data_IF_227605201332
#
_entry.id   IF_227605201332
#
_cell.length_a   1.000
_cell.length_b   1.000
_cell.length_c   1.000
_cell.angle_alpha   90.00
_cell.angle_beta   90.00
_cell.angle_gamma   90.00
#
_symmetry.space_group_name_H-M   'P 1'
#
loop_
_entity.id
_entity.type
_entity.pdbx_description
1 polymer ?
#
# COMPACT_ATOMS: atom_id res chain seq x y z
N UNK A 1 -36.39 -23.19 -17.60
CA UNK A 1 -36.28 -22.88 -15.88
C UNK A 1 -34.75 -23.10 -15.72
N UNK A 2 -34.22 -21.91 -14.68
CA UNK A 2 -33.08 -22.11 -14.02
C UNK A 2 -32.87 -23.35 -13.35
N UNK A 3 -31.64 -23.83 -13.45
CA UNK A 3 -31.04 -25.48 -12.49
C UNK A 3 -31.49 -25.09 -11.10
N UNK A 4 -31.61 -23.78 -10.82
CA UNK A 4 -31.82 -23.50 -8.89
C UNK A 4 -33.33 -24.15 -9.01
N UNK A 5 -33.77 -23.78 -9.79
CA UNK A 5 -35.67 -23.94 -9.77
C UNK A 5 -35.93 -25.26 -9.30
N UNK A 6 -35.13 -26.27 -10.05
CA UNK A 6 -35.27 -27.45 -10.44
C UNK A 6 -34.93 -28.17 -8.86
N UNK A 7 -34.14 -27.77 -8.06
CA UNK A 7 -33.64 -28.16 -6.58
C UNK A 7 -32.82 -29.20 -7.01
N UNK A 8 -31.83 -29.31 -8.19
CA UNK A 8 -30.54 -30.23 -8.29
C UNK A 8 -29.45 -29.36 -7.99
N UNK A 9 -29.19 -28.06 -7.02
CA UNK A 9 -28.47 -27.36 -6.93
C UNK A 9 -28.45 -27.05 -5.13
N UNK A 10 -29.08 -27.39 -4.36
CA UNK A 10 -30.01 -27.40 -3.09
C UNK A 10 -28.37 -28.18 -2.53
N UNK A 11 -27.30 -26.94 -1.56
CA UNK A 11 -26.12 -27.54 -0.94
C UNK A 11 -25.00 -27.76 -1.95
N UNK A 12 -24.60 -27.08 -3.09
CA UNK A 12 -24.09 -26.75 -3.89
C UNK A 12 -23.31 -25.93 -3.62
N UNK A 13 -22.08 -25.61 -3.85
CA UNK A 13 -21.41 -24.18 -3.99
C UNK A 13 -20.47 -23.92 -5.19
N UNK A 14 -21.37 -22.80 -5.94
CA UNK A 14 -20.68 -22.62 -6.92
C UNK A 14 -19.48 -21.00 -7.04
N UNK A 15 -18.88 -20.83 -7.28
CA UNK A 15 -17.59 -20.39 -7.33
C UNK A 15 -18.18 -19.19 -8.06
N UNK A 16 -18.32 -17.91 -7.74
CA UNK A 16 -18.78 -16.72 -8.25
C UNK A 16 -17.73 -15.65 -8.17
N UNK A 17 -15.97 -16.26 -8.34
CA UNK A 17 -15.29 -15.17 -8.14
C UNK A 17 -14.81 -14.53 -9.71
N UNK A 18 -15.06 -15.18 -10.80
CA UNK A 18 -15.03 -14.92 -11.90
C UNK A 18 -16.05 -13.32 -12.28
N UNK A 19 -17.35 -14.07 -11.72
CA UNK A 19 -18.47 -13.06 -12.07
C UNK A 19 -18.13 -11.45 -10.82
N UNK A 20 -17.35 -11.75 -9.84
CA UNK A 20 -17.21 -10.38 -9.16
C UNK A 20 -15.91 -9.83 -10.25
N UNK A 21 -14.88 -9.84 -10.41
CA UNK A 21 -13.53 -9.76 -11.45
C UNK A 21 -14.65 -9.07 -12.16
N UNK A 22 -15.43 -9.29 -13.20
CA UNK A 22 -16.03 -8.85 -14.59
C UNK A 22 -17.10 -7.91 -13.93
N UNK A 23 -17.22 -7.14 -12.67
CA UNK A 23 -17.67 -5.97 -12.19
C UNK A 23 -17.44 -4.74 -12.86
N UNK A 24 -18.41 -3.67 -12.67
CA UNK A 24 -18.07 -2.63 -13.11
C UNK A 24 -16.24 -1.60 -12.24
N UNK A 25 -15.66 -1.68 -13.25
CA UNK A 25 -13.77 -1.27 -12.70
C UNK A 25 -14.15 0.27 -11.84
N UNK A 26 -15.79 0.87 -12.47
CA UNK A 26 -15.35 2.30 -11.47
C UNK A 26 -16.20 2.22 -10.25
N UNK A 27 -16.72 0.78 -10.15
CA UNK A 27 -17.19 0.64 -8.83
C UNK A 27 -16.46 0.15 -7.44
N UNK A 28 -15.95 -1.15 -8.15
CA UNK A 28 -14.86 -1.56 -7.31
C UNK A 28 -13.16 -1.66 -7.81
N UNK A 29 -12.89 -0.29 -8.33
CA UNK A 29 -11.27 -0.25 -8.96
C UNK A 29 -10.03 -0.87 -8.50
N UNK A 30 -10.17 -0.78 -7.03
CA UNK A 30 -8.84 -1.80 -6.30
C UNK A 30 -8.94 -3.30 -6.32
N UNK A 31 -9.83 -3.60 -6.26
CA UNK A 31 -10.06 -5.12 -7.10
C UNK A 31 -10.40 -5.46 -8.44
N UNK A 32 -10.26 -4.42 -9.21
CA UNK A 32 -10.14 -4.80 -10.63
C UNK A 32 -8.79 -4.54 -10.98
N UNK A 33 -7.94 -3.71 -10.45
CA UNK A 33 -6.80 -3.25 -10.06
C UNK A 33 -5.57 -4.22 -9.63
N UNK A 34 -5.93 -5.08 -8.33
CA UNK A 34 -5.33 -5.72 -7.57
C UNK A 34 -5.62 -7.48 -8.47
N UNK A 35 -7.26 -7.57 -8.78
CA UNK A 35 -7.14 -9.24 -8.61
C UNK A 35 -7.53 -9.79 -7.45
N UNK A 36 -7.43 -11.33 -7.30
CA UNK A 36 -7.51 -12.26 -6.19
C UNK A 36 -6.16 -13.17 -6.61
N UNK A 37 -4.82 -13.15 -5.77
CA UNK A 37 -4.22 -13.65 -5.63
C UNK A 37 -3.98 -15.02 -5.26
N UNK A 38 -3.06 -16.06 -4.99
CA UNK A 38 -3.33 -17.24 -4.08
C UNK A 38 -3.74 -17.22 -2.96
N UNK A 39 -4.24 -18.38 -2.28
CA UNK A 39 -5.17 -18.29 -1.25
C UNK A 39 -4.16 -18.45 -0.03
N UNK A 40 -4.57 -18.19 1.03
CA UNK A 40 -3.87 -18.31 2.49
C UNK A 40 -4.59 -19.49 3.43
N UNK A 41 -3.60 -19.67 4.16
CA UNK A 41 -3.96 -21.35 5.00
C UNK A 41 -4.02 -21.17 6.51
N UNK A 42 -4.14 -19.91 6.77
CA UNK A 42 -4.75 -19.40 8.23
C UNK A 42 -5.08 -17.87 8.46
N UNK A 43 -6.06 -17.87 9.85
CA UNK A 43 -6.91 -16.47 9.97
C UNK A 43 -5.93 -15.40 10.01
N UNK A 44 -4.88 -16.00 10.66
CA UNK A 44 -3.76 -14.48 10.43
C UNK A 44 -2.67 -14.71 9.75
N UNK A 45 -2.84 -14.19 8.47
CA UNK A 45 -1.27 -14.29 7.02
C UNK A 45 -0.64 -13.22 7.85
N UNK A 46 0.67 -13.68 8.01
CA UNK A 46 1.90 -13.25 8.36
C UNK A 46 2.82 -13.39 7.08
N UNK A 47 4.07 -11.96 7.15
CA UNK A 47 5.20 -11.98 6.21
C UNK A 47 6.13 -11.44 6.83
N UNK A 48 7.11 -11.58 6.40
CA UNK A 48 8.27 -11.14 6.99
C UNK A 48 8.77 -10.51 5.81
N UNK A 49 9.10 -8.84 6.18
CA UNK A 49 9.79 -7.73 5.95
C UNK A 49 11.04 -7.86 6.49
N UNK A 50 12.47 -7.65 5.37
CA UNK A 50 13.89 -7.43 5.60
C UNK A 50 14.26 -6.13 4.86
N UNK A 51 14.96 -5.32 5.64
CA UNK A 51 15.91 -4.23 5.74
C UNK A 51 17.02 -4.27 5.48
N UNK A 52 17.45 -3.36 4.55
CA UNK A 52 19.17 -2.84 5.19
C UNK A 52 19.94 -2.11 5.51
N UNK A 53 20.62 -2.22 6.01
CA UNK A 53 21.03 -1.40 7.00
C UNK A 53 21.73 0.22 6.20
N UNK A 54 20.96 1.44 6.94
CA UNK A 54 20.64 2.58 6.62
C UNK A 54 22.58 2.96 6.55
N UNK A 55 22.90 3.96 5.63
CA UNK A 55 24.19 4.78 5.43
C UNK A 55 24.43 5.78 5.87
N UNK A 56 23.26 6.53 6.24
CA UNK A 56 23.17 8.20 6.48
C UNK A 56 22.40 8.40 8.20
N UNK A 57 22.63 9.20 8.53
CA UNK A 57 22.20 9.88 10.09
C UNK A 57 22.72 11.11 10.07
N UNK A 58 21.94 12.32 10.47
CA UNK A 58 22.68 13.57 10.68
C UNK A 58 23.00 13.73 12.48
N UNK A 59 23.78 14.84 12.62
CA UNK A 59 24.61 15.31 13.73
C UNK A 59 23.16 15.39 14.84
N UNK A 60 23.41 15.12 16.15
CA UNK A 60 22.38 15.91 17.05
C UNK A 60 23.64 16.61 18.00
N UNK A 61 22.87 18.45 17.89
CA UNK A 61 24.04 19.48 18.63
C UNK A 61 25.51 19.76 18.08
N UNK A 62 25.51 20.53 17.27
CA UNK A 62 26.72 21.42 16.67
C UNK A 62 28.13 21.07 17.51
N UNK A 63 28.93 21.06 16.67
CA UNK A 63 29.95 20.43 17.39
C UNK A 63 30.98 21.38 16.85
N UNK A 64 32.63 21.95 17.44
CA UNK A 64 33.73 22.32 17.64
C UNK A 64 34.08 21.63 16.53
N UNK A 65 35.47 21.80 16.06
CA UNK A 65 36.55 21.35 14.92
C UNK A 65 37.67 20.46 16.19
N UNK A 66 37.27 20.68 17.21
CA UNK A 66 38.20 19.95 18.29
C UNK A 66 37.42 18.12 18.99
N UNK A 67 36.12 18.58 18.66
CA UNK A 67 35.00 17.18 19.02
C UNK A 67 35.65 16.01 18.49
N UNK A 68 36.23 15.20 19.24
CA UNK A 68 35.95 14.00 18.68
C UNK A 68 34.90 13.08 18.98
N UNK A 69 33.59 13.62 19.83
CA UNK A 69 32.64 12.73 20.29
C UNK A 69 31.15 13.72 19.47
N UNK A 70 30.87 12.76 18.72
CA UNK A 70 29.94 13.45 17.54
C UNK A 70 28.23 12.40 17.88
N UNK A 71 27.58 13.12 18.79
CA UNK A 71 26.26 12.56 18.72
C UNK A 71 25.41 12.88 17.51
N UNK A 72 24.90 11.26 17.31
CA UNK A 72 23.71 11.30 15.83
C UNK A 72 22.24 10.85 16.09
N UNK A 73 21.68 11.08 15.22
CA UNK A 73 20.34 11.12 15.95
C UNK A 73 19.79 9.01 15.44
N UNK A 74 20.59 8.33 14.62
CA UNK A 74 20.96 7.22 14.56
C UNK A 74 21.87 6.44 14.41
N UNK A 75 22.68 5.92 15.47
CA UNK A 75 24.10 5.31 15.29
C UNK A 75 23.85 3.89 14.44
N UNK A 76 22.82 2.98 14.23
CA UNK A 76 22.61 1.95 13.37
C UNK A 76 23.74 2.13 12.05
N UNK A 77 23.41 2.96 10.76
CA UNK A 77 24.56 2.82 10.34
C UNK A 77 26.18 2.68 10.55
N UNK A 78 26.48 2.79 11.71
CA UNK A 78 28.11 2.70 12.13
C UNK A 78 28.51 2.03 12.70
N UNK A 79 29.94 1.72 12.66
CA UNK A 79 30.61 0.43 13.50
C UNK A 79 32.04 1.28 13.15
N UNK A 80 32.66 0.55 14.00
CA UNK A 80 34.34 0.78 14.27
C UNK A 80 34.85 0.56 13.17
N UNK A 81 36.01 1.30 12.35
CA UNK A 81 36.66 1.28 11.47
C UNK A 81 35.46 1.70 9.79
N UNK A 82 34.71 2.59 10.32
CA UNK A 82 34.08 2.89 8.80
C UNK A 82 34.35 4.38 8.98
N UNK A 83 34.95 4.84 7.21
CA UNK A 83 35.36 6.05 7.13
C UNK A 83 33.45 6.72 7.00
N UNK A 84 33.60 8.13 7.72
CA UNK A 84 31.96 8.59 7.00
C UNK A 84 32.28 9.97 6.90
N UNK A 85 31.65 10.52 5.87
CA UNK A 85 31.81 11.89 5.48
C UNK A 85 31.11 13.04 5.98
N UNK A 86 31.11 14.25 6.43
CA UNK A 86 30.19 14.77 7.26
C UNK A 86 30.86 16.85 6.43
N UNK A 87 30.00 17.34 5.89
CA UNK A 87 29.80 18.57 4.79
C UNK A 87 31.37 17.76 3.89
N UNK A 88 32.55 18.40 4.14
CA UNK A 88 33.92 18.19 3.00
C UNK A 88 34.71 17.61 4.22
N UNK A 89 34.63 17.15 5.06
CA UNK A 89 35.50 16.55 6.00
C UNK A 89 34.95 14.67 6.00
N UNK A 90 36.61 14.22 5.77
CA UNK A 90 36.25 12.59 6.48
C UNK A 90 36.65 12.43 7.65
N UNK A 91 35.99 11.57 8.46
CA UNK A 91 36.45 11.35 9.80
C UNK A 91 36.26 9.82 9.82
N UNK A 92 37.18 9.34 10.76
CA UNK A 92 37.37 7.63 10.39
C UNK A 92 36.70 7.41 12.04
N UNK A 93 35.51 6.26 11.99
CA UNK A 93 34.43 6.15 13.11
C UNK A 93 36.00 4.93 14.13
N UNK A 94 36.24 4.93 15.65
CA UNK A 94 37.00 4.28 16.13
C UNK A 94 35.93 3.45 17.41
N UNK A 95 35.29 3.95 17.32
CA UNK A 95 33.64 3.41 18.49
C UNK A 95 32.58 3.83 18.27
N UNK A 96 31.15 3.18 18.67
CA UNK A 96 30.21 3.47 18.19
C UNK A 96 29.27 3.46 19.62
N UNK A 97 28.97 4.36 20.67
CA UNK A 97 27.74 3.74 21.30
C UNK A 97 26.68 3.95 21.25
N UNK A 98 25.95 2.75 21.26
CA UNK A 98 24.52 2.70 20.44
C UNK A 98 23.35 3.50 21.32
N UNK A 99 23.74 3.02 22.77
CA UNK A 99 23.12 3.40 23.86
C UNK A 99 22.64 5.16 24.00
N UNK A 100 24.08 5.66 23.97
CA UNK A 100 24.08 7.25 23.79
C UNK A 100 24.13 7.44 22.41
N UNK A 101 24.13 7.13 21.40
CA UNK A 101 24.58 7.21 19.81
C UNK A 101 25.59 8.38 19.63
N UNK A 102 26.62 7.59 20.16
CA UNK A 102 27.76 8.34 19.80
C UNK A 102 28.93 8.06 19.25
N UNK A 103 29.82 8.65 18.42
CA UNK A 103 30.44 8.05 17.62
C UNK A 103 31.80 8.75 18.29
N UNK A 104 32.63 8.07 18.68
CA UNK A 104 34.03 8.79 18.82
C UNK A 104 35.25 8.52 17.45
N UNK A 105 35.34 9.54 16.98
CA UNK A 105 36.17 9.92 15.46
C UNK A 105 37.21 10.47 15.74
N UNK A 106 37.92 9.82 14.84
CA UNK A 106 39.40 10.57 14.16
C UNK A 106 38.79 11.44 13.44
N UNK A 107 39.13 13.56 13.92
CA UNK A 107 38.73 14.01 12.80
C UNK A 107 39.95 14.28 11.38
N UNK A 108 39.77 15.00 10.71
CA UNK A 108 41.06 15.35 9.39
C UNK A 108 41.13 14.08 8.82
N UNK A 109 40.62 13.18 8.96
CA UNK A 109 41.16 11.93 7.89
C UNK A 109 41.92 11.91 6.59
N UNK A 110 42.52 11.39 6.29
CA UNK A 110 42.83 11.58 4.84
C UNK A 110 43.84 12.75 4.97
N UNK A 111 43.92 13.89 5.37
CA UNK A 111 44.08 15.25 5.29
C UNK A 111 43.05 15.69 4.81
N UNK A 112 41.86 15.52 5.10
CA UNK A 112 41.07 16.72 5.35
C UNK A 112 41.38 17.56 6.68
N UNK A 113 40.49 18.90 6.15
CA UNK A 113 40.36 19.83 7.09
C UNK A 113 39.21 20.12 8.36
N UNK A 114 39.89 19.85 9.37
CA UNK A 114 38.76 19.35 10.63
C UNK A 114 37.98 21.32 10.94
N UNK A 115 36.23 21.09 10.13
CA UNK A 115 35.39 21.87 10.34
C UNK A 115 34.80 22.25 11.62
N UNK A 116 33.95 23.21 12.18
CA UNK A 116 32.63 23.05 12.65
C UNK A 116 32.10 22.32 11.89
N UNK A 117 31.16 21.34 12.60
CA UNK A 117 29.85 20.55 12.44
C UNK A 117 28.64 21.19 12.87
N UNK A 118 28.06 21.51 12.47
CA UNK A 118 26.81 22.29 11.90
C UNK A 118 25.74 21.34 12.93
N UNK A 119 24.89 21.92 13.57
CA UNK A 119 23.69 20.87 14.03
C UNK A 119 22.88 20.39 13.14
N UNK A 120 22.11 19.39 12.81
CA UNK A 120 21.60 18.22 11.58
C UNK A 120 22.32 18.02 10.65
N UNK A 121 23.58 18.65 10.55
CA UNK A 121 24.46 18.24 9.86
C UNK A 121 24.26 16.77 8.77
N UNK A 122 24.65 15.94 7.78
CA UNK A 122 24.77 15.05 7.08
C UNK A 122 25.73 14.03 7.29
N UNK A 123 25.70 13.21 7.71
CA UNK A 123 26.16 12.03 8.19
C UNK A 123 26.57 10.60 7.49
N UNK A 124 27.55 10.57 6.49
CA UNK A 124 27.18 9.21 5.31
C UNK A 124 28.46 8.12 5.52
N UNK A 125 28.03 7.34 5.64
CA UNK A 125 29.00 5.73 5.51
C UNK A 125 29.85 5.97 4.34
N UNK A 126 31.05 5.99 4.14
CA UNK A 126 31.58 6.17 2.71
C UNK A 126 31.72 5.01 2.34
N UNK A 127 32.93 4.10 2.99
CA UNK A 127 33.53 2.85 2.99
C UNK A 127 34.20 2.74 4.43
N UNK A 128 34.89 1.65 4.35
CA UNK A 128 35.59 0.69 5.61
C UNK A 128 37.05 1.49 4.98
N UNK A 129 37.61 1.17 6.08
CA UNK A 129 39.15 1.30 6.71
C UNK A 129 39.60 -0.40 6.25
N UNK A 130 40.31 -0.60 5.02
CA UNK A 130 40.91 -1.76 4.86
C UNK A 130 42.42 -2.08 5.16
N UNK A 131 42.96 -2.63 6.17
CA UNK A 131 44.31 -2.92 6.55
C UNK A 131 44.47 -3.97 5.52
N UNK A 132 45.65 -4.43 5.35
CA UNK A 132 46.32 -5.57 4.50
C UNK A 132 46.68 -6.38 5.65
N UNK A 133 45.72 -7.78 4.82
CA UNK A 133 46.27 -9.08 6.11
C UNK A 133 45.82 -9.51 7.66
N UNK A 134 44.22 -8.17 7.08
CA UNK A 134 43.78 -8.38 8.52
C UNK A 134 42.70 -9.71 8.81
N UNK A 135 42.45 -9.63 9.88
CA UNK A 135 41.01 -11.09 10.36
C UNK A 135 39.75 -10.18 9.36
N UNK A 136 38.82 -11.38 9.02
CA UNK A 136 37.64 -10.65 8.57
C UNK A 136 36.66 -10.32 9.90
N UNK A 137 35.83 -8.93 9.65
CA UNK A 137 35.21 -8.26 10.36
C UNK A 137 34.08 -9.22 10.96
N UNK A 138 33.91 -8.97 12.09
CA UNK A 138 32.81 -9.21 12.73
C UNK A 138 31.13 -9.15 11.48
N UNK A 139 30.57 -10.41 11.55
CA UNK A 139 28.92 -10.39 10.60
C UNK A 139 28.53 -9.31 11.17
N UNK A 140 27.50 -8.15 10.67
CA UNK A 140 26.29 -7.97 11.38
C UNK A 140 24.86 -8.44 10.63
N UNK A 141 24.26 -8.53 11.39
CA UNK A 141 22.76 -9.18 10.80
C UNK A 141 21.73 -8.25 11.40
N UNK A 142 20.62 -7.83 10.20
CA UNK A 142 19.10 -7.13 10.89
C UNK A 142 18.10 -8.54 10.72
N UNK A 143 17.82 -8.29 11.78
CA UNK A 143 16.62 -8.88 12.32
C UNK A 143 15.34 -8.57 11.27
N UNK A 144 15.14 -9.66 10.83
CA UNK A 144 13.52 -9.64 9.80
C UNK A 144 12.60 -9.23 10.58
N UNK A 145 11.18 -8.62 10.64
CA UNK A 145 10.39 -7.76 11.30
C UNK A 145 9.24 -8.83 10.41
N UNK A 146 8.45 -9.43 11.24
CA UNK A 146 6.98 -9.81 11.14
C UNK A 146 5.83 -9.16 11.19
N UNK A 147 5.44 -8.92 9.71
CA UNK A 147 4.08 -8.33 9.61
C UNK A 147 2.97 -9.32 9.76
N UNK A 148 1.93 -8.50 10.06
CA UNK A 148 0.39 -9.32 9.56
C UNK A 148 -0.89 -8.71 9.46
N UNK A 149 -1.80 -9.32 9.00
CA UNK A 149 -3.20 -9.21 8.83
C UNK A 149 -4.02 -10.14 9.31
N UNK A 150 -5.50 -9.85 9.35
CA UNK A 150 -6.65 -11.02 9.81
C UNK A 150 -7.28 -11.19 8.23
N UNK A 151 -8.30 -12.33 8.34
CA UNK A 151 -9.02 -12.40 7.35
C UNK A 151 -10.32 -12.05 8.11
N UNK A 152 -11.34 -11.49 7.00
CA UNK A 152 -12.47 -10.78 7.42
C UNK A 152 -13.44 -11.59 6.26
N UNK A 153 -14.17 -12.36 6.95
CA UNK A 153 -15.66 -12.95 6.16
C UNK A 153 -16.54 -11.39 5.86
N UNK A 154 -17.22 -11.79 4.40
CA UNK A 154 -18.06 -11.70 3.88
C UNK A 154 -19.18 -11.87 3.59
N UNK A 155 -20.33 -11.44 3.86
CA UNK A 155 -21.14 -12.80 3.49
C UNK A 155 -22.85 -11.53 3.28
N UNK A 156 -23.78 -12.42 2.61
CA UNK A 156 -24.59 -11.66 2.22
C UNK A 156 -25.67 -13.03 1.63
N UNK A 157 -27.29 -12.82 1.93
CA UNK A 157 -28.13 -13.52 1.54
C UNK A 157 -29.29 -13.10 0.82
N UNK A 158 -29.53 -14.09 -0.05
CA UNK A 158 -30.35 -13.72 -1.67
C UNK A 158 -32.04 -14.59 -0.79
N UNK A 159 -32.86 -13.77 -0.80
CA UNK A 159 -34.16 -14.27 -0.82
C UNK A 159 -35.11 -14.26 -1.22
N UNK A 160 -36.00 -14.62 -1.88
CA UNK A 160 -37.26 -14.30 -2.76
C UNK A 160 -38.19 -15.71 -2.21
N UNK A 161 -39.34 -14.46 -2.05
CA UNK A 161 -40.83 -15.06 -1.53
C UNK A 161 -41.54 -15.79 -2.35
N UNK A 162 -42.19 -17.21 -2.53
CA UNK A 162 -42.85 -18.04 -3.08
C UNK A 162 -43.98 -17.41 -3.71
N UNK A 163 -44.69 -16.50 -3.79
CA UNK A 163 -45.18 -15.57 -4.50
C UNK A 163 -44.59 -14.56 -5.64
N UNK A 164 -43.36 -13.85 -5.20
CA UNK A 164 -42.53 -13.58 -6.20
C UNK A 164 -42.10 -14.19 -7.24
N UNK A 165 -41.75 -15.58 -6.88
CA UNK A 165 -41.40 -16.41 -7.62
C UNK A 165 -42.20 -17.10 -8.27
N UNK A 166 -43.45 -16.81 -8.02
CA UNK A 166 -44.57 -17.26 -8.94
C UNK A 166 -45.18 -16.32 -10.54
N UNK A 167 -44.98 -14.81 -9.59
CA UNK A 167 -44.94 -13.76 -10.63
C UNK A 167 -44.46 -13.22 -11.93
N UNK A 168 -44.50 -13.66 -12.99
CA UNK A 168 -43.88 -13.29 -13.98
C UNK A 168 -43.55 -11.63 -13.91
N UNK A 169 -41.98 -11.46 -13.20
CA UNK A 169 -42.14 -10.10 -13.77
C UNK A 169 -41.08 -9.52 -14.35
N UNK A 170 -42.16 -8.21 -15.22
CA UNK A 170 -41.16 -7.65 -17.07
C UNK A 170 -40.19 -7.32 -16.59
N UNK A 171 -39.43 -8.19 -17.30
CA UNK A 171 -38.03 -7.87 -18.24
C UNK A 171 -36.92 -8.84 -17.50
N UNK A 172 -37.31 -9.37 -16.04
CA UNK A 172 -36.67 -10.43 -15.43
C UNK A 172 -36.83 -12.07 -15.69
N UNK A 173 -35.76 -12.36 -16.31
CA UNK A 173 -35.67 -14.32 -16.95
C UNK A 173 -35.91 -15.07 -16.16
N UNK A 174 -34.91 -14.48 -14.79
CA UNK A 174 -34.41 -14.98 -13.74
C UNK A 174 -34.48 -14.06 -12.20
N UNK A 175 -35.20 -13.75 -11.48
CA UNK A 175 -35.59 -13.38 -10.65
C UNK A 175 -34.05 -13.99 -9.07
N UNK A 176 -33.99 -14.76 -9.48
CA UNK A 176 -33.13 -15.24 -8.14
C UNK A 176 -31.84 -15.09 -8.72
N UNK A 177 -31.38 -15.06 -10.01
CA UNK A 177 -30.09 -14.66 -10.55
C UNK A 177 -30.06 -13.34 -10.95
N UNK A 178 -31.04 -12.47 -11.32
CA UNK A 178 -30.81 -10.89 -10.76
C UNK A 178 -30.57 -10.49 -9.44
N UNK A 179 -31.37 -11.22 -8.05
CA UNK A 179 -31.45 -10.94 -6.79
C UNK A 179 -29.91 -11.27 -6.54
N UNK A 180 -29.24 -12.19 -6.83
CA UNK A 180 -27.89 -12.61 -6.38
C UNK A 180 -27.00 -11.98 -6.69
N UNK A 181 -27.13 -11.64 -8.51
CA UNK A 181 -25.72 -10.37 -8.84
C UNK A 181 -25.72 -9.04 -8.15
N UNK A 182 -27.15 -8.51 -7.51
CA UNK A 182 -26.84 -7.69 -6.79
C UNK A 182 -26.00 -7.85 -5.34
N UNK A 183 -26.97 -8.75 -5.07
CA UNK A 183 -25.97 -9.01 -3.43
C UNK A 183 -24.40 -9.12 -3.89
N UNK A 184 -24.16 -10.02 -4.74
CA UNK A 184 -22.69 -9.86 -5.46
C UNK A 184 -21.97 -8.59 -5.12
N UNK A 185 -22.27 -7.89 -6.15
CA UNK A 185 -22.19 -6.14 -6.53
C UNK A 185 -22.09 -5.53 -4.92
N UNK A 186 -23.09 -5.79 -3.86
CA UNK A 186 -22.88 -5.06 -2.64
C UNK A 186 -21.58 -5.78 -2.04
N UNK A 187 -21.53 -7.09 -2.42
CA UNK A 187 -20.26 -8.16 -1.47
C UNK A 187 -18.72 -7.07 -2.43
N UNK A 188 -19.01 -7.45 -3.00
CA UNK A 188 -17.77 -6.73 -3.39
C UNK A 188 -17.41 -5.45 -3.49
N UNK A 189 -18.47 -4.43 -3.31
CA UNK A 189 -18.48 -2.97 -2.48
C UNK A 189 -17.83 -3.00 -1.59
N UNK A 190 -18.69 -4.05 -0.32
CA UNK A 190 -17.92 -4.26 1.12
C UNK A 190 -16.65 -4.24 1.30
N UNK A 191 -16.13 -5.81 0.16
CA UNK A 191 -14.61 -5.66 0.38
C UNK A 191 -13.88 -4.30 -0.30
N UNK A 192 -14.23 -3.87 -1.55
CA UNK A 192 -13.13 -2.99 -1.86
C UNK A 192 -13.21 -1.55 -0.73
N UNK A 193 -14.70 -1.39 0.36
CA UNK A 193 -14.31 -0.37 1.43
C UNK A 193 -13.78 -1.12 2.53
N UNK A 194 -13.53 -2.04 2.71
CA UNK A 194 -12.47 -2.80 3.72
C UNK A 194 -11.11 -2.87 3.37
N UNK A 195 -10.84 -2.81 1.97
CA UNK A 195 -9.16 -2.89 1.92
C UNK A 195 -8.80 -1.78 1.90
N UNK A 196 -9.96 -0.43 1.96
CA UNK A 196 -9.13 0.83 1.49
C UNK A 196 -8.82 0.79 3.01
N UNK A 197 -10.49 1.35 3.81
CA UNK A 197 -10.61 2.24 4.54
C UNK A 197 -10.61 0.76 6.46
N UNK A 198 -10.47 -0.45 5.97
CA UNK A 198 -10.60 -1.38 7.42
C UNK A 198 -9.39 -1.22 8.76
N UNK A 199 -10.21 -1.88 9.49
CA UNK A 199 -9.44 -1.52 10.45
C UNK A 199 -8.88 -2.93 11.08
N UNK A 200 -8.11 -3.27 11.83
CA UNK A 200 -7.65 -4.40 12.51
C UNK A 200 -8.29 -4.41 13.36
N UNK A 201 -9.29 -5.09 13.52
CA UNK A 201 -9.97 -5.31 15.01
C UNK A 201 -10.71 -7.26 15.14
N UNK A 202 -10.33 -7.59 16.25
CA UNK A 202 -10.44 -9.38 16.85
C UNK A 202 -11.38 -8.92 18.10
N UNK A 203 -12.33 -9.83 17.84
CA UNK A 203 -13.03 -9.51 19.54
C UNK A 203 -13.75 -11.57 19.68
N UNK A 204 -12.17 -12.37 19.74
CA UNK A 204 -12.70 -13.67 19.54
C UNK A 204 -13.67 -14.91 18.55
N UNK A 205 -14.79 -13.78 18.14
CA UNK A 205 -15.62 -14.16 17.00
C UNK A 205 -15.58 -13.11 15.83
N UNK A 206 -15.37 -12.11 15.70
CA UNK A 206 -15.56 -10.66 14.91
C UNK A 206 -14.24 -10.92 14.75
N UNK A 207 -14.04 -11.11 13.57
CA UNK A 207 -12.39 -10.30 13.03
C UNK A 207 -12.70 -9.09 11.51
N UNK A 208 -12.12 -8.60 11.71
CA UNK A 208 -11.71 -7.28 10.43
C UNK A 208 -10.19 -7.07 10.21
N UNK A 209 -9.96 -7.01 8.94
CA UNK A 209 -8.97 -6.95 8.30
C UNK A 209 -8.69 -5.71 8.23
N UNK A 210 -7.28 -5.19 8.31
CA UNK A 210 -6.64 -3.93 8.06
C UNK A 210 -6.22 -3.41 6.58
N UNK A 211 -6.80 -2.37 5.97
CA UNK A 211 -7.18 -1.73 5.33
C UNK A 211 -5.68 -0.44 4.83
N UNK A 212 -5.66 -0.49 3.08
CA UNK A 212 -4.42 0.45 3.06
C UNK A 212 -4.40 2.01 3.82
N UNK A 213 -5.90 2.58 4.36
CA UNK A 213 -5.10 3.46 5.27
C UNK A 213 -4.48 3.95 6.27
N UNK A 214 -4.72 2.51 6.85
CA UNK A 214 -4.24 2.11 8.11
C UNK A 214 -2.86 1.50 8.26
N UNK A 215 -2.52 0.75 7.11
CA UNK A 215 -1.06 0.34 6.97
C UNK A 215 0.04 0.98 6.40
N UNK A 216 -0.67 1.98 5.89
CA UNK A 216 0.35 3.11 5.30
C UNK A 216 0.55 4.08 6.78
N UNK A 217 1.38 4.38 7.39
CA UNK A 217 2.09 5.02 8.59
C UNK A 217 3.27 5.85 8.78
N UNK A 218 4.14 5.80 7.87
CA UNK A 218 5.44 6.66 7.91
C UNK A 218 5.40 7.46 6.63
N UNK A 219 4.93 7.42 5.89
CA UNK A 219 4.95 8.35 4.55
C UNK A 219 3.38 8.82 4.22
N UNK A 220 2.78 9.79 5.51
CA UNK A 220 2.12 10.34 5.31
C UNK A 220 1.81 11.73 5.84
N UNK A 221 1.66 12.15 4.31
CA UNK A 221 1.58 13.95 4.22
C UNK A 221 0.32 14.78 4.67
N UNK A 222 0.55 15.19 5.05
CA UNK A 222 -0.49 16.62 5.25
C UNK A 222 -0.52 17.18 4.12
N UNK A 223 -1.35 17.70 3.31
CA UNK A 223 -1.25 18.99 1.94
C UNK A 223 -1.66 20.23 2.12
N UNK A 224 -2.29 20.01 3.50
CA UNK A 224 -2.48 21.55 4.75
C UNK A 224 -3.38 22.62 3.59
N UNK A 225 -4.05 22.39 2.43
CA UNK A 225 -4.37 23.67 1.30
C UNK A 225 -4.71 22.43 -0.16
N UNK A 226 -4.67 23.07 -0.98
CA UNK A 226 -4.79 22.56 -2.27
C UNK A 226 -3.96 21.45 -2.79
N UNK A 227 -4.33 20.38 -3.41
CA UNK A 227 -3.03 19.30 -3.73
C UNK A 227 -2.84 19.77 -4.91
N UNK A 228 -1.53 20.28 -5.23
CA UNK A 228 0.26 20.71 -6.11
C UNK A 228 0.85 19.45 -6.56
N UNK A 229 1.15 19.41 -7.62
CA UNK A 229 2.06 18.82 -8.39
C UNK A 229 3.52 18.42 -7.50
N UNK A 230 3.49 19.37 -6.38
CA UNK A 230 4.85 19.57 -6.07
C UNK A 230 4.35 18.47 -4.76
N UNK A 231 3.56 18.66 -4.26
CA UNK A 231 2.71 17.46 -3.04
C UNK A 231 2.90 16.09 -3.93
N UNK A 232 2.93 15.81 -4.74
CA UNK A 232 2.63 14.43 -5.92
C UNK A 232 4.36 13.63 -5.55
N UNK A 233 5.06 14.77 -6.36
CA UNK A 233 6.40 14.47 -6.48
C UNK A 233 7.22 14.34 -5.14
N UNK A 234 6.77 15.46 -3.81
CA UNK A 234 7.27 15.05 -2.46
C UNK A 234 7.38 13.76 -2.26
N UNK A 235 6.07 12.94 -2.37
CA UNK A 235 5.56 11.72 -1.39
C UNK A 235 6.20 11.17 -2.49
N UNK A 236 6.70 10.93 -3.82
CA UNK A 236 7.19 9.93 -4.65
C UNK A 236 8.39 10.33 -4.72
N UNK A 237 9.13 11.31 -4.31
CA UNK A 237 10.38 11.17 -3.72
C UNK A 237 10.89 10.62 -2.41
N UNK A 238 9.84 10.49 -1.59
CA UNK A 238 10.13 10.06 0.01
C UNK A 238 10.03 8.69 -0.28
N UNK A 239 9.19 7.45 -1.69
CA UNK A 239 9.64 6.46 -2.11
C UNK A 239 10.55 6.15 -2.37
N UNK A 240 10.87 7.04 -3.62
CA UNK A 240 11.89 6.97 -4.50
C UNK A 240 13.41 6.80 -3.45
N UNK A 241 13.71 7.73 -2.33
CA UNK A 241 14.69 7.68 -1.50
C UNK A 241 14.74 6.25 -0.50
N UNK A 242 13.07 6.12 -0.06
CA UNK A 242 13.36 4.53 0.50
C UNK A 242 13.67 3.49 -0.48
N UNK A 243 13.83 3.67 -1.75
CA UNK A 243 14.66 2.78 -3.02
C UNK A 243 12.87 2.09 -3.35
N UNK A 244 11.77 2.25 -3.29
CA UNK A 244 10.98 1.48 -3.53
C UNK A 244 10.97 1.42 -5.19
N UNK A 245 11.88 2.06 -5.85
CA UNK A 245 11.95 2.03 -7.38
C UNK A 245 13.21 0.80 -8.10
N UNK A 246 13.59 0.14 -6.55
CA UNK A 246 14.76 -0.53 -7.33
C UNK A 246 14.22 -1.76 -7.66
N UNK A 247 13.13 -2.84 -7.42
CA UNK A 247 12.58 -3.30 -8.30
C UNK A 247 11.66 -3.84 -9.40
N UNK A 248 11.67 -2.55 -9.90
CA UNK A 248 10.36 -2.25 -10.78
C UNK A 248 9.00 -1.69 -10.08
N UNK A 249 8.68 -0.67 -11.14
CA UNK A 249 7.45 0.33 -10.20
C UNK A 249 5.82 -0.25 -10.94
N UNK A 250 5.32 -0.50 -10.30
CA UNK A 250 3.94 -0.99 -10.72
C UNK A 250 2.71 0.60 -9.67
N UNK A 251 3.51 1.56 -9.79
CA UNK A 251 2.67 2.44 -8.58
C UNK A 251 1.44 3.08 -9.80
N UNK A 252 0.30 3.44 -8.92
CA UNK A 252 -1.11 3.55 -8.88
C UNK A 252 -1.44 4.67 -8.09
N UNK A 253 -1.86 6.04 -8.85
CA UNK A 253 -2.21 6.92 -7.85
C UNK A 253 -3.63 7.16 -7.68
N UNK A 254 -4.08 6.62 -6.50
CA UNK A 254 -5.70 6.68 -7.00
C UNK A 254 -6.55 7.90 -6.15
N UNK A 255 -7.31 8.05 -6.79
CA UNK A 255 -7.81 9.58 -6.28
C UNK A 255 -9.77 9.67 -5.87
N UNK A 256 -9.75 9.97 -5.30
CA UNK A 256 -11.65 10.55 -5.48
C UNK A 256 -11.56 11.56 -6.32
N UNK A 257 -12.91 11.38 -6.64
CA UNK A 257 -13.60 12.29 -7.67
C UNK A 257 -12.76 13.66 -8.05
N UNK A 258 -13.28 14.59 -6.81
CA UNK A 258 -12.92 15.34 -6.25
C UNK A 258 -11.39 15.78 -6.99
N UNK A 259 -10.32 15.31 -6.12
CA UNK A 259 -9.04 15.46 -6.72
C UNK A 259 -8.52 15.24 -7.82
N UNK A 260 -9.38 14.43 -8.60
CA UNK A 260 -8.75 14.08 -10.00
C UNK A 260 -9.27 15.10 -10.84
N UNK A 261 -10.42 15.57 -10.55
CA UNK A 261 -10.69 17.19 -11.11
C UNK A 261 -9.26 18.47 -10.95
N UNK A 262 -8.76 18.27 -10.01
CA UNK A 262 -7.39 19.11 -9.75
C UNK A 262 -6.11 18.44 -10.48
N UNK A 263 -5.98 17.02 -10.49
CA UNK A 263 -4.86 16.19 -10.89
C UNK A 263 -5.17 16.19 -12.93
N UNK A 264 -6.38 16.32 -12.80
CA UNK A 264 -5.85 17.00 -14.50
C UNK A 264 -5.78 18.73 -15.09
N UNK A 265 -5.98 19.45 -13.88
CA UNK A 265 -5.81 20.96 -14.25
C UNK A 265 -3.71 20.95 -13.94
N UNK A 266 -3.32 19.90 -13.53
CA UNK A 266 -1.83 20.28 -13.28
C UNK A 266 -0.75 20.73 -14.65
N UNK A 267 -1.82 20.26 -16.10
CA UNK A 267 -0.80 20.53 -17.12
C UNK A 267 -0.96 21.53 -17.87
N UNK A 268 -2.23 22.79 -17.31
CA UNK A 268 -2.42 23.69 -17.80
C UNK A 268 -1.59 24.34 -18.50
N UNK A 269 -0.37 24.69 -18.20
CA UNK A 269 1.24 25.69 -18.42
C UNK A 269 2.19 24.31 -19.41
N UNK A 270 1.85 23.16 -19.81
CA UNK A 270 2.64 22.41 -20.26
C UNK A 270 1.74 21.85 -21.79
N UNK A 271 1.01 21.64 -22.10
CA UNK A 271 0.41 21.71 -23.54
C UNK A 271 0.71 22.42 -24.14
N UNK A 272 1.90 21.68 -24.94
CA UNK A 272 1.78 21.78 -26.51
C UNK A 272 1.15 20.51 -27.22
N UNK A 273 -0.13 21.11 -27.79
CA UNK A 273 -0.84 20.38 -28.86
C UNK A 273 -0.17 19.95 -29.82
N UNK A 274 -0.22 18.47 -29.91
CA UNK A 274 0.08 18.59 -30.94
C UNK A 274 -1.09 17.87 -31.51
N UNK A 275 -1.42 18.97 -32.68
CA UNK A 275 -3.00 19.12 -33.55
C UNK A 275 -2.70 17.71 -34.31
N UNK A 276 -3.75 16.87 -33.85
CA UNK A 276 -4.38 15.61 -34.32
C UNK A 276 -5.52 14.84 -33.95
N UNK A 277 -6.08 14.98 -32.55
CA UNK A 277 -7.31 14.60 -32.15
C UNK A 277 -8.10 15.98 -31.21
N UNK A 278 -8.80 16.31 -32.27
CA UNK A 278 -10.03 17.22 -31.79
C UNK A 278 -11.00 16.03 -31.06
N UNK A 279 -10.03 15.95 -29.69
CA UNK A 279 -11.71 15.62 -28.02
C UNK A 279 -11.63 16.35 -27.31
N UNK A 280 -11.89 17.48 -27.45
CA UNK A 280 -12.49 17.78 -26.39
C UNK A 280 -12.65 17.18 -24.90
N UNK A 281 -11.57 16.99 -23.58
CA UNK A 281 -11.90 16.63 -23.05
C UNK A 281 -10.55 16.37 -21.92
N UNK A 282 -9.43 16.70 -21.38
CA UNK A 282 -8.47 16.53 -21.48
C UNK A 282 -8.77 15.51 -19.66
N UNK A 283 -9.15 14.23 -20.34
CA UNK A 283 -8.75 12.79 -18.76
C UNK A 283 -7.95 12.44 -18.43
N UNK A 284 -7.21 12.84 -18.05
CA UNK A 284 -5.94 12.70 -17.10
C UNK A 284 -5.50 11.06 -17.10
N UNK A 285 -5.52 9.90 -18.06
CA UNK A 285 -4.87 9.15 -17.60
C UNK A 285 -3.98 8.34 -16.70
N UNK A 286 -2.76 9.40 -17.10
CA UNK A 286 -1.49 8.96 -16.97
C UNK A 286 -1.56 10.62 -16.05
N UNK A 287 -0.10 10.85 -15.06
CA UNK A 287 -0.02 11.93 -14.36
C UNK A 287 1.80 11.91 -14.67
N UNK A 288 2.16 12.65 -15.61
CA UNK A 288 3.82 12.60 -16.06
C UNK A 288 4.15 13.49 -14.67
N UNK A 289 5.31 13.09 -14.20
CA UNK A 289 5.85 13.73 -12.83
C UNK A 289 7.89 13.39 -12.72
N UNK A 290 8.44 13.97 -12.03
CA UNK A 290 9.95 14.26 -12.49
C UNK A 290 10.49 12.45 -11.72
N UNK A 291 9.67 11.97 -11.99
CA UNK A 291 10.04 10.88 -11.26
C UNK A 291 9.36 9.35 -12.28
N UNK A 292 8.91 9.80 -13.18
CA UNK A 292 8.12 9.36 -14.46
C UNK A 292 6.67 9.28 -14.93
N UNK A 293 5.97 8.41 -15.43
CA UNK A 293 4.53 8.55 -15.31
C UNK A 293 3.62 7.66 -14.88
N UNK A 294 2.74 7.61 -14.13
CA UNK A 294 1.84 7.01 -13.10
C UNK A 294 0.39 7.12 -13.71
N UNK A 295 -0.49 6.14 -14.07
CA UNK A 295 -1.64 6.37 -14.07
C UNK A 295 -2.11 6.61 -12.80
N UNK A 296 -3.09 6.98 -12.89
CA UNK A 296 -4.44 7.82 -11.92
C UNK A 296 -5.86 7.12 -11.98
N UNK A 297 -6.08 6.29 -11.07
CA UNK A 297 -7.44 5.60 -10.85
C UNK A 297 -8.36 6.81 -10.54
N UNK A 298 -9.65 6.66 -10.37
CA UNK A 298 -10.32 6.87 -9.51
C UNK A 298 -10.99 5.94 -8.24
N UNK A 299 -11.59 6.29 -7.25
CA UNK A 299 -12.12 5.34 -6.48
C UNK A 299 -12.72 6.34 -5.49
N UNK A 300 -14.04 5.90 -5.80
CA UNK A 300 -15.20 6.98 -4.39
C UNK A 300 -15.20 6.68 -2.91
N UNK A 301 -14.73 5.66 -2.54
CA UNK A 301 -14.32 4.87 -1.20
C UNK A 301 -13.38 5.80 -0.40
N UNK A 302 -12.78 6.48 -1.00
CA UNK A 302 -11.58 7.44 -0.74
C UNK A 302 -12.32 8.78 -0.20
N UNK A 303 -12.07 9.56 0.79
CA UNK A 303 -12.00 10.43 1.43
C UNK A 303 -12.06 11.64 0.18
N UNK A 304 -12.60 12.69 -0.03
CA UNK A 304 -12.60 14.24 -1.18
C UNK A 304 -11.12 14.59 -0.85
N UNK A 305 -10.45 14.37 0.11
CA UNK A 305 -9.34 15.12 0.84
C UNK A 305 -7.80 14.12 0.96
N UNK A 306 -7.98 13.23 0.26
CA UNK A 306 -7.26 12.04 0.04
C UNK A 306 -6.51 11.72 -0.77
N UNK A 307 -5.10 11.26 -1.04
CA UNK A 307 -4.88 10.53 -1.99
C UNK A 307 -3.96 9.51 -1.86
N UNK A 308 -3.76 8.41 -2.72
CA UNK A 308 -3.04 7.08 -2.12
C UNK A 308 -2.09 6.68 -3.30
N UNK A 309 -0.75 6.75 -3.19
CA UNK A 309 -0.02 6.12 -3.78
C UNK A 309 0.75 4.39 -3.74
N UNK A 310 0.07 3.59 -4.28
CA UNK A 310 0.46 2.06 -3.85
C UNK A 310 0.99 1.29 -5.09
N UNK A 311 1.78 0.59 -4.81
CA UNK A 311 2.31 -0.12 -5.59
C UNK A 311 1.61 -1.43 -5.94
N UNK A 312 1.30 -1.67 -7.19
CA UNK A 312 0.35 -3.28 -7.85
C UNK A 312 0.99 -4.04 -7.21
N UNK A 313 2.49 -4.53 -7.63
CA UNK A 313 3.23 -5.68 -7.31
C UNK A 313 3.56 -5.84 -6.08
N UNK A 314 3.40 -4.95 -4.66
CA UNK A 314 3.31 -5.46 -3.11
C UNK A 314 2.12 -5.39 -2.34
N UNK A 315 0.96 -4.97 -3.07
CA UNK A 315 -0.58 -4.98 -2.15
C UNK A 315 -1.51 -6.47 -3.18
N UNK A 316 -1.72 -7.43 -2.40
CA UNK A 316 -2.31 -8.53 -3.01
C UNK A 316 -3.41 -8.73 -1.59
N UNK A 317 -4.63 -9.09 -2.43
CA UNK A 317 -5.71 -9.82 -2.37
C UNK A 317 -5.85 -11.46 -2.13
N UNK A 318 -5.99 -11.93 -1.22
CA UNK A 318 -5.45 -13.16 -0.48
C UNK A 318 -6.83 -13.92 -0.11
N UNK A 319 -7.81 -14.38 -0.35
CA UNK A 319 -8.65 -15.15 0.13
C UNK A 319 -7.91 -16.62 0.97
N UNK A 320 -9.21 -16.79 1.87
CA UNK A 320 -8.74 -18.36 2.90
C UNK A 320 -9.39 -19.33 1.84
N UNK A 321 -8.49 -20.19 1.84
CA UNK A 321 -8.71 -21.81 1.32
C UNK A 321 -9.53 -22.08 1.72
N UNK A 322 -10.66 -22.53 0.44
CA UNK A 322 -12.08 -22.98 0.65
C UNK A 322 -12.90 -22.07 1.09
N UNK A 323 -12.54 -20.96 1.21
CA UNK A 323 -13.73 -19.92 1.19
C UNK A 323 -13.65 -18.91 0.56
N UNK A 324 -13.18 -19.30 -0.81
CA UNK A 324 -13.68 -17.89 -1.93
C UNK A 324 -14.97 -17.70 -1.72
N UNK A 325 -15.33 -16.56 -2.53
CA UNK A 325 -16.36 -16.14 -2.94
C UNK A 325 -17.18 -17.31 -3.60
N UNK A 326 -18.24 -17.66 -2.45
CA UNK A 326 -18.81 -18.69 -3.31
C UNK A 326 -20.51 -18.39 -3.21
N UNK A 327 -21.24 -18.68 -3.89
CA UNK A 327 -22.58 -18.87 -3.59
C UNK A 327 -22.85 -20.33 -3.60
N UNK A 328 -24.32 -20.68 -2.26
CA UNK A 328 -24.55 -21.73 -1.96
C UNK A 328 -26.45 -21.68 -1.66
N UNK A 329 -26.67 -22.39 -2.96
CA UNK A 329 -28.25 -22.02 -2.62
C UNK A 329 -28.49 -22.90 -1.36
N UNK A 330 -29.28 -22.46 -0.28
CA UNK A 330 -30.21 -23.49 0.96
C UNK A 330 -31.35 -24.21 0.89
N UNK A 331 -32.19 -24.24 -0.25
CA UNK A 331 -32.75 -24.35 -0.41
C UNK A 331 -34.61 -23.37 -0.62
N UNK A 332 -35.30 -23.95 -0.09
CA UNK A 332 -36.94 -23.41 0.28
C UNK A 332 -37.06 -23.75 1.85
N UNK A 333 -36.83 -22.05 2.35
CA UNK A 333 -37.45 -21.98 3.45
C UNK A 333 -38.51 -21.67 4.30
N UNK A 334 -39.53 -22.50 4.88
CA UNK A 334 -40.95 -21.70 4.89
C UNK A 334 -41.41 -21.62 3.42
N UNK A 335 -42.55 -20.20 2.97
CA UNK A 335 -42.72 -20.19 1.70
C UNK A 335 -41.78 -19.02 0.96
N UNK A 336 -40.58 -19.27 1.10
CA UNK A 336 -39.43 -18.36 0.25
C UNK A 336 -38.06 -19.29 0.17
N UNK A 337 -37.51 -19.04 -1.24
CA UNK A 337 -36.26 -19.81 -1.49
C UNK A 337 -34.93 -19.02 -1.01
N UNK A 338 -34.18 -19.57 -0.80
CA UNK A 338 -32.72 -18.87 0.13
C UNK A 338 -31.29 -19.24 -0.41
N UNK A 339 -30.62 -18.65 -0.45
CA UNK A 339 -28.97 -18.99 -0.79
C UNK A 339 -28.44 -17.83 -0.29
N UNK A 340 -26.86 -18.03 0.03
CA UNK A 340 -26.38 -17.56 0.88
C UNK A 340 -24.91 -17.16 -0.42
N UNK A 341 -24.51 -16.13 -0.07
CA UNK A 341 -22.79 -15.69 -0.48
C UNK A 341 -21.57 -15.48 0.46
N UNK A 342 -20.96 -16.03 0.32
CA UNK A 342 -19.47 -16.11 1.70
C UNK A 342 -18.17 -16.02 0.71
N UNK A 343 -17.68 -15.35 1.13
CA UNK A 343 -16.19 -15.31 1.28
C UNK A 343 -15.32 -14.22 2.67
N UNK A 344 -14.34 -15.02 2.20
CA UNK A 344 -13.26 -14.36 3.18
C UNK A 344 -11.74 -14.25 2.94
N UNK A 345 -11.62 -13.35 2.94
CA UNK A 345 -10.56 -12.23 2.22
C UNK A 345 -9.50 -11.55 3.36
N UNK A 346 -8.46 -11.30 3.05
CA UNK A 346 -7.19 -10.82 3.78
C UNK A 346 -6.55 -9.59 2.80
N UNK A 347 -5.98 -8.81 3.44
CA UNK A 347 -5.02 -7.73 2.28
C UNK A 347 -3.70 -8.20 2.68
N UNK A 348 -2.51 -8.48 2.14
CA UNK A 348 -1.05 -9.02 2.02
C UNK A 348 -0.65 -7.06 1.63
N UNK A 349 0.03 -6.93 2.18
CA UNK A 349 0.92 -5.30 1.87
C UNK A 349 2.65 -5.08 2.30
N UNK A 350 3.15 -5.54 1.51
CA UNK A 350 5.20 -5.29 1.80
C UNK A 350 5.10 -3.74 1.33
N UNK A 351 6.44 -3.71 1.98
CA UNK A 351 7.28 -2.80 2.24
C UNK A 351 6.10 -1.35 2.25
N UNK A 352 5.80 -1.08 3.26
CA UNK A 352 5.26 -0.14 3.87
C UNK A 352 5.92 1.46 3.02
N UNK A 353 7.05 1.34 3.18
CA UNK A 353 8.24 2.78 2.70
C UNK A 353 7.57 2.71 1.24
N UNK A 354 7.36 2.01 0.65
CA UNK A 354 7.15 2.06 -1.21
C UNK A 354 5.80 2.63 -1.20
N UNK A 355 4.56 2.71 -0.24
CA UNK A 355 3.46 3.70 -0.44
C UNK A 355 3.17 5.13 -0.08
N UNK A 356 2.80 5.55 -0.36
CA UNK A 356 1.87 7.07 0.40
C UNK A 356 0.89 7.51 0.33
N UNK A 357 0.05 8.27 1.42
CA UNK A 357 -0.89 8.85 1.60
C UNK A 357 -0.84 10.69 1.84
N UNK A 358 -1.37 10.83 0.97
CA UNK A 358 -1.31 12.85 1.23
C UNK A 358 -2.72 13.15 1.85
N UNK A 359 -3.23 13.76 3.17
CA UNK A 359 -4.66 14.24 3.50
C UNK A 359 -4.42 15.16 3.50
N UNK A 360 -5.52 16.08 3.42
CA UNK A 360 -6.24 17.27 4.03
C UNK A 360 -5.88 18.44 2.49
N UNK A 361 -6.43 17.29 1.33
CA UNK A 361 -6.34 18.47 0.36
C UNK A 361 -7.38 19.21 0.01
N UNK A 362 -7.67 20.43 -0.23
CA UNK A 362 -8.45 20.88 -0.20
C UNK A 362 -9.63 20.87 -1.84
#
# INVERSE_FOLDING_TARGET
>A
MSKILSGELIGKKESVVDQLLLLNPHQTPLLAMLGFSDTVDQVEHSWFEDEMFGDESTVAGGKTNADTAIVVANAEPFRAGHVIKIGDELLLVTAVNAGSKTLTVTRGYANTTAAAIADGAKVEVQFVEGQEGRDAREGRYKPRVRKSNITQIFDETVEISGTAAAVSQYGIDDLYEYEKQKKQLELALQLEKALINGIKYENGVVRQMDGLRNMIKTNVFDASGALTLDKINDAIQAIYNKGGFKTGAAYEIIVPAKQKRVVSKFDKDAVRINQGEVSRGTVVNFLTTDFGEFPVSINDNLRSDEVLIVDKNRARIRPLRGREFSHEYLGKKGDYLQGMLVGEYTMEFFQESAHARIKGAN
#
